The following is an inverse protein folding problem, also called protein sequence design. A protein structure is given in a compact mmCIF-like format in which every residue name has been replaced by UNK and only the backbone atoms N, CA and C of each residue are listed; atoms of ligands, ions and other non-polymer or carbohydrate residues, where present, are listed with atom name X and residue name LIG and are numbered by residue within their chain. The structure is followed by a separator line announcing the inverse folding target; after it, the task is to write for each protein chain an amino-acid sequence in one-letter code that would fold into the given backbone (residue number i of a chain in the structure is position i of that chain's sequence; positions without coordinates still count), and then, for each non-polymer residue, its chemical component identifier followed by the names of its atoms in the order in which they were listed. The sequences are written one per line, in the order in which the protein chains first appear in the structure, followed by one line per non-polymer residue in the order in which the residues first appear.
data_IF_980283298625
#
_entry.id   IF_980283298625
#
_cell.length_a   1.000
_cell.length_b   1.000
_cell.length_c   1.000
_cell.angle_alpha   90.00
_cell.angle_beta   90.00
_cell.angle_gamma   90.00
#
_symmetry.space_group_name_H-M   'P 1'
#
loop_
_entity.id
_entity.type
_entity.pdbx_description
1 polymer ?
#
# COMPACT_ATOMS: atom_id res chain seq x y z
N UNK A 1 2.07 4.61 -15.84
CA UNK A 1 1.22 4.90 -16.36
C UNK A 1 0.15 3.64 -16.31
N UNK A 2 -1.11 3.86 -15.41
CA UNK A 2 -2.38 2.79 -15.17
C UNK A 2 -2.53 2.71 -15.78
N UNK A 3 -3.43 1.99 -16.22
CA UNK A 3 -4.80 1.58 -17.12
C UNK A 3 -5.97 1.45 -16.45
N UNK A 4 -6.12 1.94 -15.75
CA UNK A 4 -7.13 2.14 -14.77
C UNK A 4 -7.69 0.94 -14.15
N UNK A 5 -6.62 -0.13 -13.83
CA UNK A 5 -7.42 -1.71 -13.20
C UNK A 5 -6.14 -1.10 -11.73
N UNK A 6 -6.80 -1.12 -10.48
CA UNK A 6 -6.19 -1.85 -9.56
C UNK A 6 -5.30 -2.97 -9.58
N UNK A 7 -3.66 -3.10 -8.86
CA UNK A 7 -2.84 -4.02 -9.07
C UNK A 7 -2.99 -4.62 -7.63
N UNK A 8 -2.39 -5.97 -7.53
CA UNK A 8 -2.71 -6.23 -6.49
C UNK A 8 -1.09 -6.56 -5.74
N UNK A 9 -1.04 -5.44 -4.47
CA UNK A 9 0.07 -5.57 -3.89
C UNK A 9 0.27 -6.59 -2.95
N UNK A 10 1.31 -7.16 -2.59
CA UNK A 10 2.01 -8.62 -1.78
C UNK A 10 2.93 -8.03 -0.85
N UNK A 11 2.91 -8.12 0.50
CA UNK A 11 4.16 -8.31 1.32
C UNK A 11 4.13 -9.17 1.79
N UNK A 12 5.55 -9.81 2.46
CA UNK A 12 6.37 -10.40 3.35
C UNK A 12 7.00 -10.09 4.78
N UNK A 13 6.23 -9.84 6.15
CA UNK A 13 6.95 -9.20 6.58
C UNK A 13 8.28 -9.75 7.32
N UNK A 14 8.56 -11.42 7.16
CA UNK A 14 9.40 -11.68 7.62
C UNK A 14 10.80 -11.38 7.05
N UNK A 15 10.62 -11.09 5.68
CA UNK A 15 11.51 -10.90 4.56
C UNK A 15 11.43 -9.79 3.74
N UNK A 16 10.42 -8.52 4.20
CA UNK A 16 10.37 -7.47 3.34
C UNK A 16 10.32 -8.07 1.95
N UNK A 17 9.93 -8.68 1.49
CA UNK A 17 9.56 -9.40 -0.18
C UNK A 17 8.42 -8.81 -0.26
N UNK A 18 8.44 -7.86 -1.14
CA UNK A 18 6.98 -6.90 -2.34
C UNK A 18 7.26 -7.41 -3.42
N UNK A 19 5.30 -7.79 -3.92
CA UNK A 19 5.64 -8.15 -5.69
C UNK A 19 4.39 -7.21 -5.43
N UNK A 20 3.78 -6.65 -6.61
CA UNK A 20 3.09 -6.25 -7.65
C UNK A 20 2.63 -7.07 -8.66
N UNK A 21 0.89 -7.38 -9.13
CA UNK A 21 0.73 -7.98 -10.13
C UNK A 21 -0.70 -7.24 -10.55
N UNK A 22 -0.56 -7.13 -12.09
CA UNK A 22 -1.67 -6.82 -12.77
C UNK A 22 -2.98 -7.86 -12.19
N UNK A 23 -4.25 -7.73 -11.94
CA UNK A 23 -5.30 -8.80 -11.99
C UNK A 23 -5.99 -8.82 -13.32
N UNK A 24 -6.13 -10.21 -13.86
CA UNK A 24 -6.82 -10.13 -14.96
C UNK A 24 -8.29 -10.20 -14.91
N UNK A 25 -9.44 -9.97 -15.78
CA UNK A 25 -11.25 -9.93 -15.73
C UNK A 25 -11.16 -10.99 -15.20
N UNK A 26 -10.93 -12.35 -14.82
CA UNK A 26 -11.08 -13.90 -14.11
C UNK A 26 -10.79 -13.72 -13.02
N UNK A 27 -9.76 -12.70 -12.37
CA UNK A 27 -9.36 -12.79 -10.91
C UNK A 27 -7.88 -13.72 -10.84
N UNK A 28 -7.34 -13.72 -12.33
CA UNK A 28 -6.05 -14.99 -12.04
C UNK A 28 -5.06 -13.56 -12.06
N UNK A 29 -3.85 -14.23 -11.09
CA UNK A 29 -2.03 -12.94 -11.29
C UNK A 29 -1.70 -13.62 -12.22
N UNK A 30 -0.82 -12.86 -13.14
CA UNK A 30 0.02 -12.82 -13.61
C UNK A 30 1.82 -13.18 -13.06
N UNK A 31 2.71 -12.87 -14.03
CA UNK A 31 3.84 -12.90 -13.24
C UNK A 31 4.30 -12.19 -12.71
N UNK A 32 4.91 -11.58 -11.73
CA UNK A 32 4.91 -10.00 -10.84
C UNK A 32 5.45 -8.91 -12.00
N UNK A 33 4.48 -7.61 -11.97
CA UNK A 33 4.91 -6.34 -12.96
C UNK A 33 6.10 -5.94 -12.23
N UNK A 34 6.59 -5.88 -10.84
CA UNK A 34 7.41 -5.50 -10.09
C UNK A 34 7.60 -6.29 -9.22
N UNK A 35 8.69 -6.50 -8.50
CA UNK A 35 9.06 -6.96 -7.23
C UNK A 35 10.43 -6.34 -6.14
N UNK A 36 10.61 -6.56 -5.03
CA UNK A 36 12.10 -5.93 -4.69
C UNK A 36 11.75 -6.12 -2.78
N UNK A 37 12.84 -6.06 -2.30
CA UNK A 37 12.60 -5.64 -0.90
C UNK A 37 12.49 -4.46 0.12
N UNK A 38 11.02 -3.79 0.49
CA UNK A 38 10.83 -2.93 1.57
C UNK A 38 11.50 -3.63 3.32
N UNK A 39 11.46 -2.66 4.03
CA UNK A 39 11.78 -2.92 5.58
C UNK A 39 10.67 -3.72 5.97
N UNK A 40 11.51 -4.06 7.04
CA UNK A 40 10.68 -5.03 7.79
C UNK A 40 9.59 -5.18 8.59
N UNK A 41 9.00 -6.21 9.23
CA UNK A 41 7.78 -6.24 10.21
C UNK A 41 6.76 -5.10 10.01
N UNK A 42 6.53 -4.82 9.17
CA UNK A 42 5.06 -3.81 8.88
C UNK A 42 3.75 -4.76 8.85
N UNK A 43 3.07 -4.87 9.83
CA UNK A 43 1.53 -5.31 10.30
C UNK A 43 0.91 -5.25 9.53
N UNK A 44 -0.12 -3.81 8.98
CA UNK A 44 -0.49 -3.48 7.63
C UNK A 44 0.38 -2.76 6.85
N UNK A 45 -0.24 -2.61 5.51
CA UNK A 45 0.20 -1.94 3.83
C UNK A 45 -1.11 -1.84 2.96
N UNK A 46 -1.71 -0.94 3.26
CA UNK A 46 -3.57 -0.40 2.54
C UNK A 46 -3.26 0.76 1.89
N UNK A 47 -3.64 0.50 0.60
CA UNK A 47 -3.57 1.19 -0.24
C UNK A 47 -4.83 2.74 0.19
N UNK A 48 -4.33 3.92 -0.15
CA UNK A 48 -5.77 5.37 0.26
C UNK A 48 -5.23 5.99 -0.83
N UNK A 49 -6.39 6.80 -1.28
CA UNK A 49 -6.32 8.07 -1.97
C UNK A 49 -5.83 8.96 -1.40
N UNK A 50 -5.00 10.13 -0.42
CA UNK A 50 -4.88 10.91 0.69
C UNK A 50 -4.70 12.08 0.10
N UNK A 51 -5.03 12.76 -0.80
CA UNK A 51 -4.74 13.87 -1.64
C UNK A 51 -6.42 14.02 -2.48
N UNK A 52 -6.95 12.98 -3.07
CA UNK A 52 -7.85 12.99 -3.99
C UNK A 52 -7.92 13.20 -5.74
N UNK A 53 -6.16 12.71 -5.85
CA UNK A 53 -6.59 12.67 -7.26
C UNK A 53 -6.36 11.56 -7.79
N UNK A 54 -6.94 10.56 -7.14
CA UNK A 54 -7.32 9.47 -7.60
C UNK A 54 -6.16 8.42 -8.14
N UNK A 55 -5.02 8.73 -7.69
CA UNK A 55 -3.72 7.96 -7.41
C UNK A 55 -3.65 7.58 -6.16
N UNK A 56 -3.90 6.53 -5.88
CA UNK A 56 -3.69 5.86 -4.33
C UNK A 56 -2.04 5.89 -3.74
N UNK A 57 -1.93 6.38 -2.65
CA UNK A 57 -0.81 6.15 -1.87
C UNK A 57 -0.69 5.28 -0.80
N UNK A 58 0.10 4.78 -0.90
CA UNK A 58 0.48 3.54 0.75
C UNK A 58 0.50 3.85 1.81
N UNK A 59 -0.27 3.63 2.92
CA UNK A 59 -0.36 3.29 4.12
C UNK A 59 0.31 2.25 4.63
N UNK A 60 1.15 2.20 5.73
CA UNK A 60 2.30 1.54 6.20
C UNK A 60 1.94 1.65 7.54
N UNK A 61 2.16 0.44 8.00
CA UNK A 61 1.58 0.31 10.33
C UNK A 61 2.51 -0.35 10.56
N UNK A 62 3.31 -0.50 11.64
CA UNK A 62 4.01 -1.59 12.87
C UNK A 62 2.71 -1.67 14.16
N UNK A 63 2.34 -2.50 14.19
CA UNK A 63 1.43 -2.93 15.39
C UNK A 63 2.34 -2.82 17.07
N UNK A 64 3.18 -3.68 17.19
CA UNK A 64 4.37 -3.37 17.95
C UNK A 64 4.71 -2.29 18.49
N UNK A 65 4.99 -1.05 16.90
CA UNK A 65 5.51 0.23 17.73
C UNK A 65 4.62 1.27 17.87
N UNK A 66 3.48 1.06 16.79
CA UNK A 66 2.41 2.27 16.55
C UNK A 66 3.34 2.92 15.41
N UNK A 67 4.34 2.52 14.76
CA UNK A 67 5.18 3.37 13.43
C UNK A 67 4.35 3.50 12.42
N UNK A 68 3.85 4.21 11.80
CA UNK A 68 3.05 4.63 10.40
C UNK A 68 3.95 5.56 9.49
N UNK A 69 4.07 5.36 7.92
CA UNK A 69 4.00 6.36 7.24
C UNK A 69 3.22 6.03 5.57
N UNK A 70 2.84 7.33 5.51
CA UNK A 70 2.38 7.10 4.09
C UNK A 70 3.40 7.70 3.23
N UNK A 71 3.69 7.29 1.66
CA UNK A 71 3.99 6.95 0.35
C UNK A 71 3.17 7.46 -0.69
N UNK A 72 3.89 7.98 -1.39
CA UNK A 72 3.47 8.30 -2.59
C UNK A 72 3.88 7.24 -3.78
N UNK A 73 3.36 6.31 -4.46
CA UNK A 73 3.94 5.73 -5.36
C UNK A 73 4.42 6.60 -6.37
N UNK A 74 5.29 6.37 -6.62
CA UNK A 74 6.52 6.97 -8.04
C UNK A 74 6.08 6.63 -9.83
N UNK A 75 6.16 6.81 -10.37
CA UNK A 75 5.56 6.06 -11.97
C UNK A 75 6.22 4.94 -12.57
N UNK A 76 7.68 4.52 -11.75
CA UNK A 76 8.06 3.22 -11.85
C UNK A 76 7.71 2.24 -10.99
N UNK A 77 6.33 2.72 -9.80
CA UNK A 77 6.00 1.81 -8.62
C UNK A 77 7.00 1.49 -8.05
N UNK A 78 7.58 2.40 -7.35
CA UNK A 78 8.77 2.59 -6.29
C UNK A 78 7.90 3.70 -5.09
N UNK A 79 8.00 3.13 -3.84
CA UNK A 79 8.00 4.34 -2.63
C UNK A 79 9.15 5.47 -3.17
N UNK A 80 8.31 6.56 -2.60
CA UNK A 80 9.18 8.10 -2.56
C UNK A 80 9.62 7.63 -1.06
N UNK A 81 10.12 9.44 -0.72
CA UNK A 81 10.30 9.77 0.38
C UNK A 81 8.99 9.62 0.94
N UNK A 82 8.79 9.27 2.50
CA UNK A 82 7.33 9.19 3.36
C UNK A 82 7.20 11.00 2.75
N UNK A 83 5.21 10.68 2.77
CA UNK A 83 4.94 11.82 2.44
C UNK A 83 4.78 12.41 4.03
N UNK A 84 4.62 11.65 4.89
CA UNK A 84 4.09 11.53 6.32
C UNK A 84 4.73 10.40 7.20
N UNK A 85 5.38 10.53 8.45
CA UNK A 85 5.94 9.58 9.14
C UNK A 85 5.08 10.19 11.28
N UNK A 86 4.91 9.01 11.67
CA UNK A 86 4.83 8.95 12.76
C UNK A 86 4.38 8.17 13.77
N UNK A 87 3.85 8.18 14.86
CA UNK A 87 2.97 7.29 15.71
C UNK A 87 1.95 6.94 16.13
N UNK A 88 1.35 5.86 15.97
CA UNK A 88 -0.30 5.65 16.13
C UNK A 88 -0.47 5.00 17.51
N UNK A 89 -1.69 5.12 17.65
CA UNK A 89 -1.93 3.54 19.34
C UNK A 89 -1.81 2.61 18.48
N UNK A 90 -1.53 1.43 19.57
CA UNK A 90 -0.58 0.35 19.44
C UNK A 90 -1.83 -0.95 18.93
N UNK A 91 -1.55 -2.08 18.64
CA UNK A 91 -1.92 -3.21 18.94
C UNK A 91 -3.88 -2.77 17.92
N UNK A 92 -3.57 -2.48 16.62
CA UNK A 92 -5.06 -2.74 15.97
C UNK A 92 -5.16 -4.18 15.35
N UNK A 93 -6.18 -4.33 14.98
CA UNK A 93 -5.88 -5.55 14.42
C UNK A 93 -6.24 -5.98 13.06
N UNK A 94 -6.86 -4.18 12.65
CA UNK A 94 -7.63 -4.18 10.92
C UNK A 94 -7.55 -2.73 10.60
N UNK A 95 -7.02 -2.36 9.64
CA UNK A 95 -7.19 -1.42 8.97
C UNK A 95 -7.45 -1.27 7.20
N UNK A 96 -8.51 -0.60 6.90
CA UNK A 96 -8.94 -0.63 5.31
C UNK A 96 -9.11 1.09 5.24
N UNK A 97 -8.68 1.55 4.35
CA UNK A 97 -9.33 2.68 3.81
C UNK A 97 -10.58 2.65 3.05
N UNK A 98 -11.67 3.83 3.46
CA UNK A 98 -12.93 3.88 3.30
C UNK A 98 -13.33 5.05 3.19
N UNK A 99 -14.23 5.63 1.41
CA UNK A 99 -14.53 6.40 1.20
C UNK A 99 -16.17 6.70 1.89
N UNK A 100 -16.50 7.28 2.79
CA UNK A 100 -17.54 7.40 3.46
C UNK A 100 -18.53 8.57 2.92
N UNK A 101 -17.95 9.61 2.05
CA UNK A 101 -18.71 10.53 1.52
C UNK A 101 -19.10 10.42 0.08
N UNK A 102 -20.34 10.71 -0.06
CA UNK A 102 -21.21 10.05 -1.18
C UNK A 102 -20.64 11.31 -2.24
N UNK A 103 -20.35 10.27 -3.36
CA UNK A 103 -19.83 11.38 -4.88
C UNK A 103 -21.40 12.35 -5.01
N UNK A 104 -21.31 13.81 -5.19
CA UNK A 104 -22.62 14.20 -5.37
C UNK A 104 -23.11 13.83 -6.68
#
# INVERSE_FOLDING_TARGET
AGDSQDEFFFYRSSDGVFKYYDVNSDGSLGAPIKEGVYSLGWDSITAVDLDGDSQDEFFFYRSSTGTFKYYHVTEDASLGLPVREGLYSLAWDSITAVELDPTP
#
